data_IF_848893722200
#
_entry.id   IF_848893722200
#
_cell.length_a   1.000
_cell.length_b   1.000
_cell.length_c   1.000
_cell.angle_alpha   90.00
_cell.angle_beta   90.00
_cell.angle_gamma   90.00
#
_symmetry.space_group_name_H-M   'P 1'
#
loop_
_entity.id
_entity.type
_entity.pdbx_description
1 polymer ?
#
# COMPACT_ATOMS: atom_id res chain seq x y z
N UNK A 1 -56.37 -27.55 -13.64
CA UNK A 1 -57.76 -27.19 -12.89
C UNK A 1 -57.09 -26.86 -11.44
N UNK A 2 -57.90 -25.87 -10.83
CA UNK A 2 -57.87 -25.54 -9.35
C UNK A 2 -57.06 -24.69 -8.95
N UNK A 3 -57.34 -22.98 -9.09
CA UNK A 3 -58.00 -22.42 -8.57
C UNK A 3 -58.01 -22.23 -7.19
N UNK A 4 -57.73 -21.33 -6.59
CA UNK A 4 -57.66 -20.78 -5.18
C UNK A 4 -56.71 -19.59 -4.90
N UNK A 5 -56.77 -18.51 -4.66
CA UNK A 5 -58.10 -17.35 -4.44
C UNK A 5 -56.95 -16.61 -2.83
N UNK A 6 -57.23 -15.62 -3.62
CA UNK A 6 -56.19 -14.09 -2.39
C UNK A 6 -56.97 -14.02 -1.55
N UNK A 7 -56.03 -13.71 -0.12
CA UNK A 7 -56.62 -13.31 0.64
C UNK A 7 -55.62 -11.60 0.90
N UNK A 8 -55.90 -10.79 0.64
CA UNK A 8 -55.82 -9.33 0.74
C UNK A 8 -55.73 -9.12 2.14
N UNK A 9 -54.63 -8.84 3.25
CA UNK A 9 -55.30 -8.35 4.45
C UNK A 9 -54.30 -7.21 4.96
N UNK A 10 -54.96 -6.24 4.30
CA UNK A 10 -54.20 -4.73 4.77
C UNK A 10 -54.41 -4.89 6.27
N UNK A 11 -53.17 -4.40 6.66
CA UNK A 11 -52.90 -4.50 8.09
C UNK A 11 -52.97 -2.80 7.87
N UNK A 12 -53.52 -1.72 8.02
CA UNK A 12 -52.85 -0.25 8.07
C UNK A 12 -51.96 -0.51 9.69
N UNK A 13 -51.06 -0.53 9.54
CA UNK A 13 -50.00 0.60 10.74
C UNK A 13 -50.39 1.84 10.85
N UNK A 14 -51.17 2.41 11.43
CA UNK A 14 -50.80 4.29 12.56
C UNK A 14 -49.51 4.42 12.31
N UNK A 15 -48.41 4.90 11.39
CA UNK A 15 -48.16 5.78 11.86
C UNK A 15 -47.79 7.23 12.19
N UNK A 16 -47.81 6.55 13.74
CA UNK A 16 -48.01 8.04 14.61
C UNK A 16 -46.44 9.03 14.23
N UNK A 17 -46.44 9.83 13.44
CA UNK A 17 -45.45 10.38 13.32
C UNK A 17 -45.52 11.59 14.63
N UNK A 18 -44.93 11.17 15.38
CA UNK A 18 -44.23 12.29 16.54
C UNK A 18 -43.80 13.14 16.15
N UNK A 19 -44.64 14.28 15.80
CA UNK A 19 -43.77 15.12 15.56
C UNK A 19 -42.77 15.77 16.85
N UNK A 20 -41.85 16.00 16.95
CA UNK A 20 -40.84 16.24 17.97
C UNK A 20 -40.88 17.80 17.10
N UNK A 21 -41.69 18.88 17.95
CA UNK A 21 -41.98 20.50 18.10
C UNK A 21 -40.53 20.25 17.89
N UNK A 22 -39.27 21.00 17.33
CA UNK A 22 -38.23 21.82 17.76
C UNK A 22 -38.86 23.06 18.48
N UNK A 23 -38.68 22.98 19.60
CA UNK A 23 -38.56 24.40 20.15
C UNK A 23 -37.49 24.90 19.56
N UNK A 24 -38.04 26.27 18.72
CA UNK A 24 -37.22 26.85 17.87
C UNK A 24 -36.50 28.02 18.87
N UNK A 25 -35.92 27.79 20.56
CA UNK A 25 -35.50 28.88 21.21
C UNK A 25 -34.77 29.48 20.21
N UNK A 26 -35.02 30.95 20.33
CA UNK A 26 -34.11 31.96 19.87
C UNK A 26 -32.50 31.49 20.19
N UNK A 27 -31.58 31.04 19.02
CA UNK A 27 -30.51 30.99 19.40
C UNK A 27 -29.38 32.74 18.58
N UNK A 28 -28.83 32.38 19.71
CA UNK A 28 -27.85 33.78 19.12
C UNK A 28 -26.34 33.25 19.31
N UNK A 29 -26.26 34.44 18.20
CA UNK A 29 -24.29 34.44 17.94
C UNK A 29 -23.49 34.98 18.73
N UNK A 30 -22.36 34.41 19.32
CA UNK A 30 -21.59 34.77 20.48
C UNK A 30 -19.99 34.27 19.73
N UNK A 31 -19.16 35.35 19.71
CA UNK A 31 -17.89 35.22 18.98
C UNK A 31 -17.02 36.12 19.86
N UNK A 32 -15.86 35.94 19.90
CA UNK A 32 -14.31 36.93 20.76
C UNK A 32 -13.70 37.52 19.66
N UNK A 33 -13.79 38.85 19.36
CA UNK A 33 -12.84 39.62 18.31
C UNK A 33 -11.32 39.19 18.00
N UNK A 34 -10.62 39.89 17.44
CA UNK A 34 -9.15 39.59 17.32
C UNK A 34 -8.91 40.21 18.44
N UNK A 35 -9.68 41.20 19.46
CA UNK A 35 -8.68 42.10 20.73
C UNK A 35 -9.37 41.20 22.15
N UNK A 36 -10.43 40.42 21.54
CA UNK A 36 -10.48 39.84 23.04
C UNK A 36 -12.00 40.01 23.31
N UNK A 37 -12.82 41.44 22.50
CA UNK A 37 -14.09 41.87 23.23
C UNK A 37 -15.18 41.01 22.62
N UNK A 38 -16.21 40.46 23.58
CA UNK A 38 -17.03 39.60 23.33
C UNK A 38 -18.34 40.44 22.92
N UNK A 39 -18.66 39.55 21.45
CA UNK A 39 -19.63 40.11 20.46
C UNK A 39 -21.15 38.90 21.00
N UNK A 40 -22.22 39.71 20.73
CA UNK A 40 -23.47 39.13 20.43
C UNK A 40 -24.24 39.70 19.32
N UNK A 41 -24.68 38.45 18.59
CA UNK A 41 -26.01 38.77 17.41
C UNK A 41 -27.27 37.88 17.59
N UNK A 42 -28.17 38.57 16.43
CA UNK A 42 -28.97 37.30 16.40
C UNK A 42 -28.73 36.70 15.09
N UNK A 43 -28.22 37.32 13.98
CA UNK A 43 -27.45 36.73 12.66
C UNK A 43 -26.15 36.83 12.91
N UNK A 44 -25.94 35.32 11.69
CA UNK A 44 -24.42 35.26 11.41
C UNK A 44 -23.76 36.01 10.98
N UNK A 45 -22.45 37.10 11.42
CA UNK A 45 -22.03 37.38 10.47
C UNK A 45 -20.61 36.83 9.79
N UNK A 46 -20.01 38.23 9.33
CA UNK A 46 -18.38 37.23 8.57
C UNK A 46 -17.56 37.51 9.48
N UNK A 47 -17.49 38.74 10.89
CA UNK A 47 -16.50 38.57 12.16
C UNK A 47 -16.92 37.31 12.64
N UNK A 48 -17.77 36.92 13.01
CA UNK A 48 -18.49 35.55 13.92
C UNK A 48 -17.49 34.18 12.87
N UNK A 49 -17.45 34.30 11.63
CA UNK A 49 -17.08 33.35 10.78
C UNK A 49 -15.60 33.47 11.05
N UNK A 50 -14.88 34.41 10.98
CA UNK A 50 -13.43 34.87 10.94
C UNK A 50 -12.74 34.19 12.41
N UNK A 51 -13.56 34.25 13.65
CA UNK A 51 -12.90 33.98 14.87
C UNK A 51 -13.77 32.98 15.13
N UNK A 52 -14.76 32.38 15.08
CA UNK A 52 -15.08 31.56 15.54
C UNK A 52 -16.38 31.71 16.66
N UNK A 53 -17.89 30.92 16.48
CA UNK A 53 -19.01 31.49 17.36
C UNK A 53 -18.73 30.16 18.33
N UNK A 54 -19.74 30.60 19.26
CA UNK A 54 -20.93 29.74 19.86
C UNK A 54 -22.16 29.85 19.85
N UNK A 55 -23.09 29.30 19.40
CA UNK A 55 -24.79 29.61 19.46
C UNK A 55 -24.75 29.11 21.00
N UNK A 56 -25.63 30.27 21.50
CA UNK A 56 -26.71 30.25 22.87
C UNK A 56 -27.86 30.21 22.69
N UNK A 57 -28.44 29.66 24.09
CA UNK A 57 -29.55 29.73 24.34
C UNK A 57 -30.09 30.58 24.70
N UNK A 58 -31.64 31.25 24.83
CA UNK A 58 -32.41 32.42 25.62
C UNK A 58 -31.44 32.04 26.89
N UNK A 59 -30.79 31.46 27.46
CA UNK A 59 -30.39 31.57 29.09
C UNK A 59 -28.90 31.26 29.08
N UNK A 60 -28.29 31.76 27.67
CA UNK A 60 -26.71 31.99 27.63
C UNK A 60 -26.33 30.82 27.44
N UNK A 61 -26.54 29.65 28.06
CA UNK A 61 -25.52 28.44 27.88
C UNK A 61 -25.31 28.31 25.68
N UNK A 62 -24.23 27.62 25.60
CA UNK A 62 -23.75 27.15 24.86
C UNK A 62 -24.07 26.13 24.28
N UNK A 63 -24.98 25.89 23.45
CA UNK A 63 -25.63 24.93 22.89
C UNK A 63 -24.90 23.85 21.72
N UNK A 64 -24.33 25.32 21.15
CA UNK A 64 -22.83 24.40 19.97
C UNK A 64 -21.59 25.57 19.81
N UNK A 65 -20.77 24.87 19.62
CA UNK A 65 -19.11 25.64 19.38
C UNK A 65 -18.82 25.92 17.93
N UNK A 66 -18.62 26.79 17.08
CA UNK A 66 -18.47 26.56 16.02
C UNK A 66 -16.99 27.21 15.71
N UNK A 67 -16.03 26.18 16.02
CA UNK A 67 -14.40 26.72 15.18
C UNK A 67 -14.38 27.88 14.32
N UNK A 68 -13.37 28.77 14.26
CA UNK A 68 -13.17 29.89 13.41
C UNK A 68 -13.17 28.89 11.82
N UNK A 69 -13.17 29.48 10.71
CA UNK A 69 -12.82 29.27 9.47
C UNK A 69 -11.32 29.20 9.45
N UNK A 70 -11.00 27.97 8.52
CA UNK A 70 -9.40 27.62 8.39
C UNK A 70 -8.90 29.06 7.43
N UNK A 71 -7.62 29.59 7.24
CA UNK A 71 -7.07 30.69 6.17
C UNK A 71 -6.76 29.16 5.14
N UNK A 72 -6.27 29.77 3.81
CA UNK A 72 -5.70 28.66 3.07
C UNK A 72 -4.86 27.90 3.17
N UNK A 73 -3.45 28.45 4.03
CA UNK A 73 -2.82 27.97 4.69
C UNK A 73 -2.88 26.25 5.01
N UNK A 74 -3.76 26.94 6.29
CA UNK A 74 -4.33 25.95 7.34
C UNK A 74 -5.10 24.75 6.96
N UNK A 75 -5.78 25.05 5.57
CA UNK A 75 -6.54 24.43 5.38
C UNK A 75 -5.83 23.42 4.65
N UNK A 76 -4.85 23.66 3.78
CA UNK A 76 -3.87 23.05 2.95
C UNK A 76 -3.00 21.63 3.95
N UNK A 77 -2.88 22.74 5.15
CA UNK A 77 -2.13 21.98 6.31
C UNK A 77 -2.76 20.83 6.41
N UNK A 78 -4.03 20.94 6.69
CA UNK A 78 -5.27 19.79 7.27
C UNK A 78 -5.64 19.01 6.15
N UNK A 79 -5.76 19.30 5.53
CA UNK A 79 -5.82 18.54 3.84
C UNK A 79 -4.31 17.44 4.26
N UNK A 80 -3.25 17.90 3.96
CA UNK A 80 -1.95 17.20 4.14
C UNK A 80 -1.77 16.11 5.02
N UNK A 81 -2.36 16.71 6.38
CA UNK A 81 -2.50 15.98 7.70
C UNK A 81 -3.54 14.49 7.35
N UNK A 82 -4.36 15.04 6.30
CA UNK A 82 -5.32 14.13 6.45
C UNK A 82 -5.27 13.15 5.68
N UNK A 83 -4.93 13.54 4.52
CA UNK A 83 -4.23 12.68 3.53
C UNK A 83 -3.21 11.52 3.92
N UNK A 84 -2.18 12.03 4.53
CA UNK A 84 -1.35 11.41 5.67
C UNK A 84 -1.86 10.45 6.70
N UNK A 85 -2.54 10.65 7.03
CA UNK A 85 -3.49 9.76 7.85
C UNK A 85 -4.01 8.42 7.29
N UNK A 86 -5.28 9.04 6.24
CA UNK A 86 -5.34 8.18 5.87
C UNK A 86 -4.87 7.24 4.79
N UNK A 87 -3.72 7.60 4.50
CA UNK A 87 -2.62 6.58 3.52
C UNK A 87 -1.97 5.53 4.89
N UNK A 88 -1.78 5.98 6.37
CA UNK A 88 -1.39 5.09 7.28
C UNK A 88 -2.20 3.85 7.54
N UNK A 89 -3.36 4.91 7.42
CA UNK A 89 -4.75 3.89 8.02
C UNK A 89 -4.92 2.58 6.90
N UNK A 90 -4.52 3.28 5.43
CA UNK A 90 -5.44 2.66 4.28
C UNK A 90 -4.05 1.28 4.27
N UNK A 91 -2.77 1.67 4.90
CA UNK A 91 -1.27 0.78 4.60
C UNK A 91 -1.42 -0.53 5.68
N UNK A 92 -1.93 0.10 7.27
CA UNK A 92 -2.37 -0.18 8.31
C UNK A 92 -3.67 -1.70 7.83
N UNK A 93 -4.34 -1.42 7.27
CA UNK A 93 -5.49 -2.23 7.11
C UNK A 93 -4.96 -3.54 5.76
N UNK A 94 -4.25 -2.73 4.49
CA UNK A 94 -3.64 -3.73 3.89
C UNK A 94 -2.28 -4.70 4.45
N UNK A 95 -1.60 -4.01 5.18
CA UNK A 95 -1.10 -5.03 6.07
C UNK A 95 -1.38 -6.07 7.16
N UNK A 96 -2.88 -5.79 7.88
CA UNK A 96 -3.76 -6.77 8.72
C UNK A 96 -4.33 -7.42 7.63
N UNK A 97 -4.82 -7.55 6.62
CA UNK A 97 -5.40 -8.00 5.21
C UNK A 97 -4.71 -9.34 5.10
N UNK A 98 -3.39 -8.92 4.35
CA UNK A 98 -2.18 -9.78 3.91
C UNK A 98 -2.02 -10.65 5.18
N UNK A 99 -1.57 -9.96 6.41
CA UNK A 99 -1.36 -10.78 7.42
C UNK A 99 -2.18 -11.75 7.99
N UNK A 100 -3.96 -11.61 7.70
CA UNK A 100 -4.95 -12.49 7.55
C UNK A 100 -4.64 -13.71 6.73
N UNK A 101 -4.74 -13.36 5.87
CA UNK A 101 -4.74 -14.12 4.36
C UNK A 101 -3.29 -15.01 4.79
N UNK A 102 -1.88 -14.43 4.94
CA UNK A 102 -1.40 -15.33 5.19
C UNK A 102 -1.47 -16.95 6.42
N UNK A 103 -2.11 -15.70 7.42
CA UNK A 103 -2.78 -17.08 8.54
C UNK A 103 -3.84 -18.32 8.33
N UNK A 104 -4.67 -17.67 7.09
CA UNK A 104 -5.29 -18.24 6.61
C UNK A 104 -4.96 -19.73 5.40
N UNK A 105 -3.87 -19.05 4.27
CA UNK A 105 -3.43 -19.72 3.53
C UNK A 105 -2.64 -20.87 4.22
N UNK A 106 -1.61 -20.87 5.19
CA UNK A 106 -0.99 -21.96 5.93
C UNK A 106 -1.32 -21.87 7.39
N UNK A 107 -1.90 -23.40 7.65
CA UNK A 107 -2.56 -23.19 8.77
C UNK A 107 -1.42 -23.77 9.64
N UNK A 108 0.12 -24.13 9.71
CA UNK A 108 0.50 -24.38 10.29
C UNK A 108 2.26 -23.92 9.76
N UNK A 109 3.38 -23.96 10.39
CA UNK A 109 4.75 -23.32 9.86
C UNK A 109 5.21 -24.19 8.97
N UNK A 110 5.49 -25.53 9.34
CA UNK A 110 6.11 -26.14 7.80
C UNK A 110 5.20 -26.02 6.77
N UNK A 111 3.85 -26.07 6.26
CA UNK A 111 3.62 -25.63 5.17
C UNK A 111 3.93 -24.35 4.69
N UNK A 112 3.88 -23.08 5.48
CA UNK A 112 4.63 -22.28 5.19
C UNK A 112 6.09 -22.00 4.68
N UNK A 113 6.85 -22.90 5.09
CA UNK A 113 8.00 -23.04 5.26
C UNK A 113 8.41 -23.56 3.77
N UNK A 114 7.83 -24.84 3.67
CA UNK A 114 7.38 -25.02 2.30
C UNK A 114 7.08 -24.07 1.42
N UNK A 115 6.56 -23.08 1.33
CA UNK A 115 5.94 -22.43 0.17
C UNK A 115 7.37 -21.30 0.02
N UNK A 116 8.17 -21.00 1.05
CA UNK A 116 8.73 -19.83 0.92
C UNK A 116 10.05 -20.67 0.16
N UNK A 117 10.29 -21.82 0.74
CA UNK A 117 11.24 -22.71 -0.06
C UNK A 117 11.55 -22.44 -1.73
N UNK A 118 9.92 -22.94 -1.85
CA UNK A 118 9.69 -23.42 -3.33
C UNK A 118 9.68 -22.13 -4.12
N UNK A 119 10.01 -20.65 -3.23
CA UNK A 119 10.24 -19.64 -3.88
C UNK A 119 11.73 -19.43 -4.32
N UNK A 120 12.77 -19.56 -3.03
CA UNK A 120 14.57 -19.91 -3.42
C UNK A 120 14.69 -20.79 -4.41
N UNK A 121 13.56 -22.25 -4.61
CA UNK A 121 14.19 -23.10 -5.30
C UNK A 121 13.97 -22.97 -6.76
N UNK A 122 13.07 -22.13 -7.15
CA UNK A 122 12.82 -21.03 -8.16
C UNK A 122 13.77 -20.05 -9.00
N UNK A 123 14.37 -19.35 -7.71
CA UNK A 123 15.75 -18.69 -7.94
C UNK A 123 16.73 -18.91 -8.03
N UNK A 124 17.13 -20.40 -7.34
CA UNK A 124 18.20 -21.37 -7.42
C UNK A 124 18.05 -22.09 -8.90
N UNK A 125 17.18 -22.10 -9.08
CA UNK A 125 16.81 -23.15 -10.65
C UNK A 125 17.23 -22.06 -11.88
N UNK A 126 16.65 -20.82 -12.12
CA UNK A 126 17.45 -19.42 -12.41
C UNK A 126 18.50 -19.21 -12.60
N UNK A 127 19.10 -19.38 -11.48
CA UNK A 127 20.93 -19.28 -11.33
C UNK A 127 21.25 -20.26 -12.16
N UNK A 128 21.09 -21.23 -12.06
CA UNK A 128 21.75 -22.63 -12.72
C UNK A 128 21.62 -22.61 -14.23
N UNK A 129 20.47 -22.06 -14.49
CA UNK A 129 20.03 -22.15 -15.95
C UNK A 129 21.07 -20.66 -16.83
N UNK A 130 21.08 -19.45 -15.56
CA UNK A 130 21.89 -18.26 -16.03
C UNK A 130 23.23 -19.19 -16.22
N UNK A 131 23.89 -19.50 -15.43
CA UNK A 131 25.24 -20.27 -15.12
C UNK A 131 25.73 -21.34 -16.14
N UNK A 132 24.86 -21.62 -16.41
CA UNK A 132 24.87 -22.95 -17.73
C UNK A 132 25.16 -21.98 -19.41
N UNK A 133 24.13 -21.06 -19.48
CA UNK A 133 24.28 -19.95 -20.28
C UNK A 133 25.54 -19.18 -20.63
N UNK A 134 25.72 -19.18 -19.48
CA UNK A 134 27.19 -18.20 -19.22
C UNK A 134 28.06 -19.12 -19.68
N UNK A 135 28.88 -19.96 -18.92
CA UNK A 135 29.79 -21.05 -19.38
C UNK A 135 29.60 -21.28 -21.00
N UNK A 136 28.28 -21.68 -21.55
CA UNK A 136 28.44 -21.76 -22.96
C UNK A 136 28.84 -20.79 -23.93
N UNK A 137 28.83 -19.53 -23.58
CA UNK A 137 28.76 -18.13 -24.02
C UNK A 137 30.17 -18.10 -24.16
N UNK A 138 30.82 -17.71 -22.59
CA UNK A 138 32.20 -17.84 -22.27
C UNK A 138 33.22 -18.73 -23.21
N UNK A 139 32.78 -19.81 -23.34
CA UNK A 139 33.18 -20.89 -24.63
C UNK A 139 33.31 -20.31 -25.85
N UNK A 140 32.44 -19.88 -26.42
CA UNK A 140 32.17 -19.34 -27.35
C UNK A 140 33.21 -17.93 -27.85
N UNK A 141 33.26 -17.11 -26.70
CA UNK A 141 34.11 -16.18 -26.84
C UNK A 141 35.94 -16.45 -26.67
N UNK A 142 35.84 -17.83 -26.38
CA UNK A 142 37.29 -18.21 -26.36
C UNK A 142 37.69 -18.60 -27.24
N UNK A 143 36.69 -19.57 -28.29
CA UNK A 143 36.90 -19.72 -29.46
C UNK A 143 37.14 -18.95 -30.24
N UNK A 144 36.00 -17.57 -30.27
CA UNK A 144 36.58 -16.85 -31.23
C UNK A 144 37.81 -16.04 -30.92
N UNK A 145 37.86 -15.86 -29.77
CA UNK A 145 39.25 -14.94 -29.36
C UNK A 145 40.37 -15.93 -29.72
N UNK A 146 40.60 -17.14 -29.55
CA UNK A 146 41.36 -18.71 -30.14
C UNK A 146 41.95 -17.68 -32.38
N UNK A 147 40.99 -18.09 -32.57
CA UNK A 147 40.86 -18.17 -33.64
C UNK A 147 41.52 -16.77 -34.86
N UNK A 148 41.22 -15.68 -33.71
CA UNK A 148 41.51 -13.70 -33.90
C UNK A 148 43.34 -13.82 -33.50
N UNK A 149 43.35 -14.90 -32.63
CA UNK A 149 44.78 -14.81 -32.00
C UNK A 149 46.00 -15.56 -33.20
N UNK A 150 45.02 -17.03 -33.97
CA UNK A 150 45.74 -17.75 -35.05
C UNK A 150 45.90 -17.06 -36.01
N UNK A 151 44.97 -16.07 -36.54
CA UNK A 151 45.38 -15.16 -37.72
C UNK A 151 46.78 -13.93 -37.38
N UNK A 152 46.57 -13.40 -36.38
CA UNK A 152 47.64 -12.35 -35.73
C UNK A 152 48.89 -13.49 -35.59
N UNK A 153 49.07 -14.48 -35.29
CA UNK A 153 50.34 -15.03 -35.27
C UNK A 153 50.95 -15.35 -36.50
N UNK A 154 49.82 -15.30 -37.52
CA UNK A 154 50.34 -15.39 -39.22
C UNK A 154 50.30 -13.97 -39.67
N UNK A 155 50.60 -13.16 -39.06
CA UNK A 155 50.95 -11.69 -39.33
C UNK A 155 49.77 -11.53 -40.12
N UNK A 156 48.88 -11.62 -40.01
CA UNK A 156 47.54 -11.21 -40.91
C UNK A 156 46.66 -10.62 -40.15
N UNK A 157 46.17 -9.75 -41.09
CA UNK A 157 44.88 -8.73 -40.27
C UNK A 157 43.65 -9.50 -39.99
N UNK A 158 43.16 -9.06 -38.57
CA UNK A 158 42.40 -9.65 -38.11
C UNK A 158 41.06 -8.99 -38.99
N UNK A 159 39.84 -9.99 -39.59
CA UNK A 159 38.86 -9.38 -40.55
C UNK A 159 37.77 -8.55 -39.54
N UNK A 160 37.36 -7.59 -39.88
CA UNK A 160 36.57 -6.96 -39.30
C UNK A 160 35.21 -7.72 -39.04
N UNK A 161 34.73 -8.80 -39.52
CA UNK A 161 33.61 -9.51 -38.76
C UNK A 161 33.70 -10.47 -37.95
N UNK A 162 34.87 -10.96 -37.37
CA UNK A 162 35.40 -11.49 -36.43
C UNK A 162 35.37 -10.68 -35.61
N UNK A 163 36.19 -9.53 -35.10
CA UNK A 163 36.29 -8.46 -34.35
C UNK A 163 34.83 -7.72 -34.02
N UNK A 164 33.74 -7.67 -34.68
CA UNK A 164 32.47 -7.37 -34.10
C UNK A 164 31.74 -8.66 -33.79
N UNK A 165 32.39 -9.76 -34.21
CA UNK A 165 31.76 -11.22 -33.74
C UNK A 165 32.53 -10.99 -32.24
N UNK A 166 33.51 -10.89 -31.91
CA UNK A 166 33.72 -10.94 -30.66
C UNK A 166 33.42 -9.72 -29.70
N UNK A 167 33.31 -8.49 -30.34
CA UNK A 167 32.90 -7.43 -29.53
C UNK A 167 31.31 -7.88 -28.91
N UNK A 168 30.51 -8.57 -29.95
CA UNK A 168 29.50 -8.76 -29.41
C UNK A 168 29.17 -10.16 -28.98
N UNK A 169 29.81 -10.79 -28.74
CA UNK A 169 29.72 -11.95 -28.00
C UNK A 169 30.18 -11.96 -25.86
N UNK A 170 31.09 -10.52 -26.08
CA UNK A 170 31.39 -9.93 -24.61
C UNK A 170 30.34 -9.10 -24.06
N UNK A 171 29.72 -8.92 -24.94
CA UNK A 171 28.67 -7.95 -24.39
C UNK A 171 27.20 -8.96 -24.32
N UNK A 172 27.41 -10.14 -24.74
CA UNK A 172 26.53 -11.53 -24.41
C UNK A 172 27.24 -11.93 -22.97
N UNK A 173 28.52 -11.94 -23.11
CA UNK A 173 28.77 -12.74 -21.71
C UNK A 173 28.58 -12.00 -20.42
N UNK A 174 28.95 -10.35 -20.90
CA UNK A 174 28.91 -9.45 -19.92
C UNK A 174 27.13 -9.32 -19.45
N UNK A 175 26.44 -9.22 -20.47
CA UNK A 175 25.04 -9.11 -20.00
C UNK A 175 24.79 -10.41 -18.92
N UNK A 176 25.13 -11.45 -19.12
CA UNK A 176 24.94 -12.83 -18.50
C UNK A 176 25.39 -12.73 -16.97
N UNK A 177 26.64 -12.25 -17.01
CA UNK A 177 27.81 -12.18 -16.19
C UNK A 177 26.37 -11.04 -14.56
N UNK A 178 26.22 -9.70 -15.09
CA UNK A 178 25.15 -8.82 -15.09
C UNK A 178 23.92 -9.58 -14.34
N UNK A 179 23.76 -10.27 -15.18
CA UNK A 179 22.35 -11.20 -14.63
C UNK A 179 22.48 -11.96 -13.43
N UNK A 180 23.47 -12.64 -14.04
CA UNK A 180 23.62 -13.78 -12.68
C UNK A 180 23.73 -12.92 -11.21
N UNK A 181 24.75 -11.79 -11.07
CA UNK A 181 24.86 -11.35 -10.14
C UNK A 181 23.60 -10.87 -9.49
N UNK A 182 22.74 -10.35 -10.53
CA UNK A 182 21.74 -9.52 -10.02
C UNK A 182 20.44 -10.93 -9.14
N UNK A 183 20.86 -11.93 -9.72
CA UNK A 183 19.88 -12.89 -9.38
C UNK A 183 20.58 -13.71 -8.03
N UNK A 184 21.72 -13.43 -7.49
CA UNK A 184 22.59 -13.81 -6.48
C UNK A 184 22.34 -12.55 -5.20
N UNK A 185 22.10 -11.43 -5.73
CA UNK A 185 21.41 -10.38 -4.67
C UNK A 185 19.75 -10.82 -4.50
N UNK A 186 19.35 -10.81 -5.09
CA UNK A 186 17.82 -11.18 -5.05
C UNK A 186 17.31 -12.11 -4.35
N UNK A 187 18.18 -13.45 -4.57
CA UNK A 187 18.58 -14.23 -3.31
C UNK A 187 18.97 -13.96 -1.95
N UNK A 188 19.75 -13.40 -1.86
CA UNK A 188 20.32 -13.17 -0.69
C UNK A 188 19.12 -12.29 -0.07
N UNK A 189 18.89 -11.12 -0.64
CA UNK A 189 17.18 -10.60 -0.15
C UNK A 189 16.25 -11.25 0.06
N UNK A 190 16.00 -12.56 -0.35
CA UNK A 190 14.41 -13.27 -0.74
C UNK A 190 14.79 -14.10 0.40
N UNK A 191 16.13 -14.23 1.05
CA UNK A 191 16.15 -15.08 2.52
C UNK A 191 16.11 -14.33 3.53
N UNK A 192 16.81 -13.14 3.38
CA UNK A 192 16.46 -12.62 4.45
C UNK A 192 15.05 -11.79 5.15
N UNK A 193 14.41 -11.78 3.66
CA UNK A 193 13.03 -11.55 3.61
C UNK A 193 11.84 -12.66 4.53
N UNK A 194 12.53 -13.96 3.57
CA UNK A 194 12.25 -14.71 4.24
C UNK A 194 11.48 -15.40 5.37
N UNK A 195 12.80 -14.97 6.23
CA UNK A 195 13.15 -14.98 7.57
C UNK A 195 12.53 -13.94 8.27
N UNK A 196 12.08 -12.89 8.34
CA UNK A 196 11.52 -11.97 8.80
C UNK A 196 9.58 -12.07 8.76
N UNK A 197 9.89 -12.83 7.61
CA UNK A 197 8.55 -13.58 7.13
C UNK A 197 7.73 -14.42 8.50
N UNK A 198 8.88 -15.33 8.53
CA UNK A 198 8.68 -16.69 9.50
C UNK A 198 8.15 -15.69 10.59
N UNK A 199 9.53 -14.82 11.41
CA UNK A 199 9.69 -14.55 12.54
C UNK A 199 7.86 -13.61 12.58
N UNK A 200 7.70 -13.46 11.80
CA UNK A 200 6.37 -12.50 12.23
C UNK A 200 5.19 -13.35 11.83
N UNK A 201 4.97 -14.60 10.70
CA UNK A 201 4.35 -15.57 11.06
C UNK A 201 4.34 -16.59 12.32
N UNK A 202 5.06 -16.83 13.01
CA UNK A 202 5.28 -17.43 14.75
C UNK A 202 4.18 -16.27 15.44
N UNK A 203 4.36 -14.84 15.70
CA UNK A 203 3.88 -14.02 16.38
C UNK A 203 2.98 -13.87 16.23
N UNK A 204 1.93 -14.04 14.75
CA UNK A 204 1.07 -13.74 14.77
C UNK A 204 0.28 -15.05 15.10
N UNK A 205 0.50 -16.57 14.91
CA UNK A 205 -0.07 -17.63 15.09
C UNK A 205 0.23 -17.67 16.69
N UNK A 206 0.87 -17.30 17.37
CA UNK A 206 1.06 -16.99 18.64
C UNK A 206 -0.26 -16.43 19.19
N UNK A 207 -0.24 -14.88 18.81
CA UNK A 207 -1.64 -14.03 19.15
C UNK A 207 -2.60 -14.89 18.75
N UNK A 208 -3.09 -15.32 17.82
CA UNK A 208 -4.54 -15.83 17.71
C UNK A 208 -4.74 -16.80 18.40
N UNK A 209 -3.62 -17.97 18.74
CA UNK A 209 -3.80 -19.03 19.25
C UNK A 209 -4.25 -18.76 21.07
N UNK A 210 -3.70 -17.68 21.58
CA UNK A 210 -3.75 -17.03 22.74
C UNK A 210 -5.20 -16.41 22.49
N UNK A 211 -5.52 -15.96 21.48
CA UNK A 211 -7.50 -15.13 21.71
C UNK A 211 -8.46 -16.06 21.58
N UNK A 212 -7.90 -17.62 20.92
CA UNK A 212 -9.06 -18.61 20.85
C UNK A 212 -9.50 -19.19 22.61
N UNK A 213 -8.46 -19.04 23.02
CA UNK A 213 -8.42 -19.87 24.58
C UNK A 213 -9.38 -18.94 25.86
#
# INVERSE_FOLDING_TARGET
>A
MRKSLLILTALALGASVSAFAQSTGNVRYKWYDGQGLMHYSDSLTSEALKYGYDLVNDRGMVVQHVPRQLNAQERAAATKMAEANAAKQRAAQELANTEAQMLNAYPDEESYRMSLQQTLDTIDQQIRTTQINLRSQEKALTDLLGRAAEIESAKKPVPKFLTDSIATQRNIVNGLRNTQQRQRSLRAQTVQDQSRQLARYRELKAERDKASQ
#
